data_IF_889118070220
#
_entry.id   IF_889118070220
#
_cell.length_a   1.000
_cell.length_b   1.000
_cell.length_c   1.000
_cell.angle_alpha   90.00
_cell.angle_beta   90.00
_cell.angle_gamma   90.00
#
_symmetry.space_group_name_H-M   'P 1'
#
loop_
_entity.id
_entity.type
_entity.pdbx_description
1 polymer ?
#
# COMPACT_ATOMS: atom_id res chain seq x y z
N UNK A 1 26.20 16.52 -1.62
CA UNK A 1 25.88 17.36 -2.12
C UNK A 1 25.00 18.17 -1.89
N UNK A 2 26.82 19.28 -1.14
CA UNK A 2 26.04 20.43 -0.38
C UNK A 2 26.74 21.41 -1.50
N UNK A 3 27.36 20.58 -2.96
CA UNK A 3 27.36 22.14 -4.24
C UNK A 3 25.94 21.93 -5.46
N UNK A 4 25.07 20.88 -4.68
CA UNK A 4 23.78 21.00 -5.51
C UNK A 4 22.73 22.32 -5.29
N UNK A 5 22.89 23.18 -6.34
CA UNK A 5 21.58 24.37 -6.09
C UNK A 5 20.38 23.54 -6.13
N UNK A 6 19.34 23.46 -5.11
CA UNK A 6 18.13 23.03 -5.95
C UNK A 6 17.34 23.61 -4.35
N UNK A 7 15.67 23.23 -4.81
CA UNK A 7 15.05 23.82 -3.66
C UNK A 7 14.68 22.87 -2.72
N UNK A 8 14.24 21.92 -4.05
CA UNK A 8 14.03 20.19 -2.29
C UNK A 8 14.45 18.81 -3.03
N UNK A 9 14.86 18.60 -1.56
CA UNK A 9 15.80 17.04 -2.22
C UNK A 9 14.48 16.08 -1.77
N UNK A 10 14.70 14.73 -2.50
CA UNK A 10 13.39 13.75 -2.32
C UNK A 10 14.34 12.41 -1.87
N UNK A 11 14.29 11.86 -0.71
CA UNK A 11 15.13 10.82 -0.79
C UNK A 11 14.24 9.64 -1.17
N UNK A 12 14.43 8.72 -1.85
CA UNK A 12 13.41 8.06 -2.22
C UNK A 12 14.50 6.49 -2.45
N UNK A 13 14.71 6.05 -1.26
CA UNK A 13 15.38 5.08 -0.74
C UNK A 13 14.35 3.77 -0.07
N UNK A 14 14.98 2.61 0.22
CA UNK A 14 14.13 1.73 1.04
C UNK A 14 14.46 1.77 2.15
N UNK A 15 13.21 1.91 3.06
CA UNK A 15 12.95 2.18 4.29
C UNK A 15 14.12 2.09 5.35
N UNK A 16 14.99 0.70 5.30
CA UNK A 16 16.17 0.34 5.92
C UNK A 16 17.28 1.13 5.88
N UNK A 17 17.30 1.82 4.58
CA UNK A 17 18.65 2.26 4.29
C UNK A 17 18.53 3.87 4.57
N UNK A 18 17.35 4.60 4.64
CA UNK A 18 16.63 5.89 4.66
C UNK A 18 17.52 6.28 5.89
N UNK A 19 17.63 5.85 6.88
CA UNK A 19 18.79 6.43 8.19
C UNK A 19 20.01 6.82 8.00
N UNK A 20 20.66 5.87 7.37
CA UNK A 20 22.18 5.44 6.72
C UNK A 20 22.21 7.11 5.70
N UNK A 21 21.26 6.52 5.19
CA UNK A 21 21.73 7.83 3.75
C UNK A 21 21.25 9.32 4.91
N UNK A 22 20.72 9.15 5.69
CA UNK A 22 20.28 10.60 6.49
C UNK A 22 21.83 11.40 7.47
N UNK A 23 22.37 9.97 7.90
CA UNK A 23 23.66 10.09 8.65
C UNK A 23 24.25 10.54 7.70
N UNK A 24 25.12 10.01 6.72
CA UNK A 24 25.90 9.83 6.06
C UNK A 24 26.26 11.21 5.03
N UNK A 25 24.80 11.75 4.69
CA UNK A 25 24.68 12.75 3.47
C UNK A 25 25.05 14.41 4.24
N UNK A 26 25.18 15.44 3.48
CA UNK A 26 25.04 16.50 3.91
C UNK A 26 24.09 17.09 2.93
N UNK A 27 23.17 18.12 3.87
CA UNK A 27 22.15 18.74 2.33
C UNK A 27 22.50 20.35 2.98
N UNK A 28 22.06 20.65 1.81
CA UNK A 28 21.97 22.64 1.99
C UNK A 28 21.04 23.04 2.81
N UNK A 29 21.45 23.96 3.81
CA UNK A 29 20.13 24.61 4.83
C UNK A 29 19.39 25.37 4.13
N UNK A 30 19.35 25.56 3.43
CA UNK A 30 18.57 26.27 2.44
C UNK A 30 17.25 25.20 1.88
N UNK A 31 17.48 24.36 1.53
CA UNK A 31 16.71 23.24 0.58
C UNK A 31 15.97 22.59 1.83
N UNK A 32 14.65 22.09 1.02
CA UNK A 32 13.42 21.14 2.30
C UNK A 32 14.22 19.78 1.45
N UNK A 33 14.14 19.16 2.32
CA UNK A 33 14.82 17.81 2.36
C UNK A 33 13.49 17.00 2.69
N UNK A 34 13.08 16.02 1.79
CA UNK A 34 11.90 15.07 2.33
C UNK A 34 11.92 13.75 2.09
N UNK A 35 11.65 12.43 2.51
CA UNK A 35 11.38 11.31 1.98
C UNK A 35 9.84 10.64 1.38
N UNK A 36 10.14 9.72 0.69
CA UNK A 36 8.90 9.28 0.71
C UNK A 36 8.29 7.82 1.22
N UNK A 37 9.00 7.78 2.46
CA UNK A 37 8.33 6.76 2.91
C UNK A 37 6.76 6.67 3.64
N UNK A 38 6.31 6.00 3.06
CA UNK A 38 4.87 5.21 4.04
C UNK A 38 4.87 5.71 5.62
N UNK A 39 6.02 4.26 6.24
CA UNK A 39 6.18 4.09 7.21
C UNK A 39 7.10 4.65 8.33
N UNK A 40 8.25 5.31 7.87
CA UNK A 40 8.96 6.15 8.52
C UNK A 40 8.73 7.22 8.80
N UNK A 41 8.85 8.01 9.74
CA UNK A 41 8.29 9.17 10.67
C UNK A 41 8.43 10.34 10.06
N UNK A 42 7.94 11.51 9.80
CA UNK A 42 8.81 12.94 9.11
C UNK A 42 10.03 13.35 10.38
N UNK A 43 9.87 12.79 11.60
CA UNK A 43 10.92 13.46 12.80
C UNK A 43 12.23 12.76 12.64
N UNK A 44 12.35 11.87 11.37
CA UNK A 44 13.67 11.37 11.04
C UNK A 44 14.98 11.96 10.16
N UNK A 45 14.00 13.23 9.95
CA UNK A 45 14.75 14.29 9.62
C UNK A 45 14.72 15.64 10.23
N UNK A 46 14.37 15.42 11.74
CA UNK A 46 14.52 16.23 12.30
C UNK A 46 15.70 17.33 12.80
N UNK A 47 17.30 16.79 12.81
CA UNK A 47 18.05 17.61 12.24
C UNK A 47 18.79 18.74 11.60
N UNK A 48 17.78 18.25 9.91
CA UNK A 48 17.60 19.30 9.06
C UNK A 48 16.27 20.38 9.61
N UNK A 49 16.61 21.64 9.31
CA UNK A 49 15.98 22.64 9.40
C UNK A 49 14.51 22.93 8.67
N UNK A 50 14.59 22.25 7.42
CA UNK A 50 14.21 22.60 6.10
C UNK A 50 13.33 21.08 5.86
N UNK A 51 12.42 20.51 6.42
CA UNK A 51 12.16 18.85 6.27
C UNK A 51 10.28 18.41 6.38
N UNK A 52 10.55 17.35 5.57
CA UNK A 52 9.15 16.83 5.12
C UNK A 52 9.10 15.37 5.29
N UNK A 53 7.44 15.22 4.39
CA UNK A 53 7.61 13.59 3.54
C UNK A 53 6.91 14.05 2.33
N UNK A 54 6.87 13.55 1.14
CA UNK A 54 6.60 13.35 -0.03
C UNK A 54 6.19 12.10 -0.36
N UNK A 55 5.36 11.57 0.18
CA UNK A 55 4.58 10.17 -0.51
C UNK A 55 3.28 10.08 -1.13
N UNK A 56 4.15 9.81 -2.35
CA UNK A 56 3.39 8.95 -3.37
C UNK A 56 2.62 8.03 -3.06
N UNK A 57 1.38 7.85 -3.07
CA UNK A 57 0.37 6.43 -2.60
C UNK A 57 0.50 5.70 -4.04
N UNK A 58 1.14 4.92 -4.31
CA UNK A 58 1.17 3.84 -5.69
C UNK A 58 1.95 2.53 -5.31
N UNK A 59 1.93 1.73 -5.80
CA UNK A 59 2.76 0.39 -5.96
C UNK A 59 3.46 1.18 -7.66
N UNK A 60 4.66 0.77 -7.34
CA UNK A 60 5.95 0.94 -8.29
C UNK A 60 6.39 -0.15 -9.22
N UNK A 61 6.46 -0.33 -10.57
CA UNK A 61 6.87 -1.15 -10.95
C UNK A 61 7.96 -0.67 -11.94
N UNK A 62 9.64 -1.06 -11.91
CA UNK A 62 10.60 -0.60 -12.77
C UNK A 62 10.13 -0.46 -14.25
N UNK A 63 9.21 -1.41 -14.69
CA UNK A 63 9.27 -0.89 -16.34
C UNK A 63 7.79 -1.09 -16.69
N UNK A 64 7.34 -0.14 -15.36
CA UNK A 64 5.94 0.71 -15.96
C UNK A 64 6.36 2.37 -16.05
N UNK A 65 5.68 2.82 -16.75
CA UNK A 65 5.35 4.56 -16.51
C UNK A 65 4.47 4.85 -16.01
N UNK A 66 4.63 5.50 -15.09
CA UNK A 66 3.90 6.23 -14.07
C UNK A 66 2.86 7.43 -14.29
N UNK A 67 1.75 7.79 -14.28
CA UNK A 67 1.18 9.17 -14.45
C UNK A 67 0.80 9.61 -13.01
N UNK A 68 1.65 10.29 -12.68
CA UNK A 68 1.45 11.01 -11.40
C UNK A 68 0.01 11.69 -11.43
N UNK A 69 -0.07 12.16 -12.02
CA UNK A 69 -1.53 13.50 -12.44
C UNK A 69 -2.67 13.05 -11.25
N UNK A 70 -2.72 11.62 -11.37
CA UNK A 70 -3.66 10.63 -10.53
C UNK A 70 -3.61 9.90 -9.35
N UNK A 71 -2.50 9.74 -9.12
CA UNK A 71 -1.50 9.24 -7.96
C UNK A 71 -2.16 10.40 -6.50
N UNK A 72 -2.72 9.69 -5.25
CA UNK A 72 -2.54 10.45 -4.49
C UNK A 72 -1.44 10.94 -3.73
N UNK A 73 -0.86 12.04 -3.22
CA UNK A 73 0.52 12.36 -2.51
C UNK A 73 0.10 12.69 -1.28
N UNK A 74 0.40 12.14 -0.46
CA UNK A 74 0.25 12.87 1.09
C UNK A 74 1.68 13.28 1.78
N UNK A 75 1.62 14.55 2.05
CA UNK A 75 2.47 15.35 2.41
C UNK A 75 2.40 15.62 3.68
N UNK A 76 3.42 16.23 4.60
CA UNK A 76 3.92 16.63 6.03
C UNK A 76 4.88 17.62 5.83
N UNK A 77 5.17 18.41 6.51
CA UNK A 77 6.34 19.45 6.29
C UNK A 77 6.57 20.52 7.79
N UNK A 78 7.47 20.65 8.09
CA UNK A 78 7.60 21.31 9.33
C UNK A 78 7.74 23.07 9.22
N UNK A 79 6.86 24.19 9.68
CA UNK A 79 6.60 25.53 9.63
C UNK A 79 6.91 25.77 7.80
N UNK A 80 7.32 26.23 7.03
CA UNK A 80 7.39 26.90 6.00
C UNK A 80 8.04 25.95 4.91
N UNK A 81 8.23 24.98 5.37
CA UNK A 81 8.70 23.05 4.16
C UNK A 81 6.94 22.82 3.78
N UNK A 82 6.44 22.90 4.92
CA UNK A 82 4.58 22.55 3.94
C UNK A 82 4.15 23.05 2.71
N UNK A 83 4.52 24.33 2.46
CA UNK A 83 3.93 25.16 1.60
C UNK A 83 4.92 24.98 -0.03
N UNK A 84 6.60 24.81 0.59
CA UNK A 84 7.09 23.96 -0.35
C UNK A 84 6.82 22.81 -0.97
N UNK A 85 6.50 22.20 0.13
CA UNK A 85 6.59 20.58 -0.69
C UNK A 85 4.59 20.55 -1.07
N UNK A 86 3.94 21.18 -0.75
CA UNK A 86 2.87 21.45 -1.44
C UNK A 86 2.71 21.86 -3.04
N UNK A 87 3.31 22.89 -3.09
CA UNK A 87 3.66 23.56 -4.31
C UNK A 87 4.61 22.40 -5.23
N UNK A 88 5.08 21.42 -4.83
CA UNK A 88 6.36 20.44 -5.47
C UNK A 88 4.78 19.25 -5.94
N UNK A 89 4.02 18.86 -4.66
CA UNK A 89 3.01 17.86 -5.17
C UNK A 89 2.15 18.28 -5.99
N UNK A 90 1.74 19.73 -5.71
CA UNK A 90 0.44 20.39 -6.65
C UNK A 90 0.93 20.26 -8.53
N UNK A 91 2.27 20.18 -8.62
CA UNK A 91 2.60 20.23 -9.47
C UNK A 91 2.84 19.29 -11.03
N UNK A 92 2.63 18.14 -9.88
CA UNK A 92 2.53 16.41 -10.40
C UNK A 92 1.35 15.86 -10.31
N UNK A 93 0.35 16.12 -9.14
CA UNK A 93 -0.78 15.23 -9.04
C UNK A 93 -2.06 16.35 -8.49
N UNK A 94 -2.91 15.90 -8.64
CA UNK A 94 -4.53 16.63 -8.31
C UNK A 94 -4.84 16.55 -6.86
N UNK A 95 -4.33 15.28 -6.18
CA UNK A 95 -4.79 14.48 -5.19
C UNK A 95 -3.84 14.51 -4.41
N UNK A 96 -3.50 15.78 -3.50
CA UNK A 96 -2.86 16.36 -2.84
C UNK A 96 -3.44 16.54 -1.45
N UNK A 97 -2.79 15.68 -0.23
CA UNK A 97 -3.21 15.21 1.17
C UNK A 97 -2.61 15.54 2.08
N UNK A 98 -2.66 16.91 2.98
CA UNK A 98 -2.23 16.69 3.76
C UNK A 98 -1.98 15.22 5.29
N UNK A 99 -1.61 14.76 5.59
CA UNK A 99 -1.48 13.28 6.75
C UNK A 99 -0.21 12.98 7.28
N UNK A 100 -0.31 12.92 8.55
CA UNK A 100 0.16 13.35 9.82
C UNK A 100 1.51 11.50 9.44
N UNK A 101 2.87 11.59 10.00
CA UNK A 101 3.26 10.47 9.88
C UNK A 101 2.18 9.28 10.88
N UNK A 102 1.68 9.09 11.94
CA UNK A 102 0.77 8.67 12.64
C UNK A 102 -0.05 8.01 11.44
N UNK A 103 -1.02 8.85 11.07
CA UNK A 103 -2.56 8.31 9.89
C UNK A 103 -1.33 8.15 8.55
N UNK A 104 -0.37 8.78 8.50
CA UNK A 104 0.56 8.21 7.04
C UNK A 104 0.65 5.86 7.32
N UNK A 105 0.98 6.20 8.49
CA UNK A 105 1.28 4.84 9.02
C UNK A 105 0.17 3.92 9.07
N UNK A 106 -0.90 4.09 9.34
CA UNK A 106 -2.18 3.29 9.03
C UNK A 106 -2.72 3.36 7.76
N UNK A 107 -2.53 4.26 6.76
CA UNK A 107 -3.01 4.35 5.61
C UNK A 107 -1.83 3.83 4.51
N UNK A 108 -0.32 3.23 5.11
CA UNK A 108 0.02 2.54 4.56
C UNK A 108 0.56 1.27 4.83
N UNK A 109 -0.10 0.80 5.92
CA UNK A 109 -0.60 -0.37 6.87
C UNK A 109 -2.07 -1.23 6.01
N UNK A 110 -3.11 0.03 5.24
CA UNK A 110 -3.98 -0.78 5.10
C UNK A 110 -3.98 -0.73 3.69
N UNK A 111 -2.99 -0.32 2.88
CA UNK A 111 -2.60 0.07 1.38
C UNK A 111 -2.01 -1.81 1.16
N UNK A 112 -0.73 -2.97 2.51
CA UNK A 112 -0.40 -3.25 2.37
C UNK A 112 -1.67 -4.94 2.56
N UNK A 113 -2.59 -4.31 3.38
CA UNK A 113 -4.27 -5.71 3.30
C UNK A 113 -4.69 -5.47 2.04
N UNK A 114 -4.70 -4.45 1.75
CA UNK A 114 -5.49 -4.11 0.24
C UNK A 114 -4.57 -4.33 -1.21
N UNK A 115 -3.50 -4.53 -1.16
CA UNK A 115 -2.45 -4.71 -2.51
C UNK A 115 -1.83 -5.72 -2.20
N UNK A 116 -0.86 -5.83 -1.28
CA UNK A 116 0.59 -6.55 -1.34
C UNK A 116 -0.11 -8.15 -0.61
N UNK A 117 -0.83 -7.78 0.08
CA UNK A 117 -1.24 -9.23 0.72
C UNK A 117 -2.96 -9.76 -0.34
N UNK A 118 -3.30 -9.15 -0.84
CA UNK A 118 -4.14 -9.06 -2.20
C UNK A 118 -3.49 -9.97 -3.55
N UNK A 119 -2.34 -9.17 -3.36
CA UNK A 119 -1.28 -9.87 -4.52
C UNK A 119 -1.00 -11.33 -4.20
N UNK A 120 -0.67 -11.32 -2.86
CA UNK A 120 -0.20 -12.76 -2.68
C UNK A 120 -1.27 -13.74 -2.91
N UNK A 121 -2.86 -13.24 -2.14
CA UNK A 121 -3.86 -13.75 -2.85
C UNK A 121 -3.78 -14.53 -4.36
N UNK A 122 -3.72 -13.24 -5.07
CA UNK A 122 -3.54 -13.71 -6.41
C UNK A 122 -2.93 -14.88 -7.16
N UNK A 123 -1.77 -14.91 -5.91
CA UNK A 123 -0.75 -15.93 -6.71
C UNK A 123 -0.92 -17.70 -6.17
N UNK A 124 -1.90 -17.23 -4.81
CA UNK A 124 -2.36 -18.71 -4.58
C UNK A 124 -3.30 -19.14 -5.18
N UNK A 125 -4.14 -18.02 -6.03
CA UNK A 125 -4.92 -18.51 -6.61
C UNK A 125 -4.83 -18.86 -8.51
N UNK A 126 -3.61 -18.26 -8.91
CA UNK A 126 -2.77 -18.57 -9.53
C UNK A 126 -2.77 -20.03 -9.82
N UNK A 127 -1.42 -20.73 -8.71
CA UNK A 127 -0.98 -21.78 -8.61
C UNK A 127 -2.17 -22.98 -8.66
N UNK A 128 -3.68 -22.56 -8.14
CA UNK A 128 -4.94 -23.28 -8.16
C UNK A 128 -5.65 -23.56 -9.28
N UNK A 129 -5.46 -22.32 -10.03
CA UNK A 129 -6.09 -22.37 -11.67
C UNK A 129 -5.20 -23.76 -12.40
N UNK A 130 -3.67 -23.44 -12.02
CA UNK A 130 -2.67 -23.92 -13.45
C UNK A 130 -3.04 -25.72 -13.05
N UNK A 131 -3.56 -26.43 -12.19
CA UNK A 131 -4.05 -27.72 -11.95
C UNK A 131 -5.10 -28.19 -12.49
N UNK A 132 -6.39 -27.23 -13.24
CA UNK A 132 -7.25 -26.72 -13.65
C UNK A 132 -6.98 -26.34 -15.33
N UNK A 133 -6.08 -26.26 -15.72
CA UNK A 133 -5.27 -25.56 -16.44
C UNK A 133 -6.01 -24.00 -17.31
N UNK A 134 -6.25 -23.46 -16.35
CA UNK A 134 -7.04 -22.00 -16.30
C UNK A 134 -5.63 -21.18 -15.71
N UNK A 135 -5.84 -20.04 -16.16
CA UNK A 135 -4.91 -18.68 -15.86
C UNK A 135 -5.36 -17.85 -15.06
N UNK A 136 -4.45 -16.46 -14.51
CA UNK A 136 -5.22 -15.79 -13.92
C UNK A 136 -6.52 -14.18 -14.48
N UNK A 137 -6.27 -15.03 -15.65
CA UNK A 137 -6.89 -13.76 -16.07
C UNK A 137 -8.06 -14.37 -16.43
N UNK A 138 -8.78 -15.66 -16.68
CA UNK A 138 -10.29 -16.38 -16.53
C UNK A 138 -11.17 -15.18 -15.66
N UNK A 139 -9.77 -14.95 -14.31
CA UNK A 139 -11.06 -14.34 -12.86
C UNK A 139 -10.95 -13.25 -13.35
N UNK A 140 -10.18 -11.99 -14.23
CA UNK A 140 -9.89 -10.90 -14.47
C UNK A 140 -11.25 -10.00 -13.83
N UNK A 141 -12.26 -10.66 -14.17
CA UNK A 141 -14.02 -9.89 -14.68
C UNK A 141 -14.43 -10.10 -13.11
N UNK A 142 -14.08 -11.33 -12.34
CA UNK A 142 -14.46 -11.65 -10.92
C UNK A 142 -13.80 -10.52 -9.98
N UNK A 143 -12.47 -10.28 -10.11
CA UNK A 143 -11.38 -9.41 -9.64
C UNK A 143 -11.94 -8.37 -9.70
N UNK A 144 -12.18 -7.64 -10.87
CA UNK A 144 -12.65 -6.55 -11.18
C UNK A 144 -14.03 -6.18 -10.27
N UNK A 145 -14.92 -6.99 -10.40
CA UNK A 145 -16.62 -6.84 -9.69
C UNK A 145 -16.42 -6.84 -8.17
N UNK A 146 -15.20 -7.68 -7.63
CA UNK A 146 -15.13 -7.48 -6.23
C UNK A 146 -14.62 -6.38 -5.75
N UNK A 147 -13.40 -5.65 -6.56
CA UNK A 147 -12.76 -4.38 -6.15
C UNK A 147 -14.06 -2.93 -6.39
N UNK A 148 -14.50 -3.01 -7.43
CA UNK A 148 -16.28 -2.32 -7.95
C UNK A 148 -17.04 -2.29 -6.72
N UNK A 149 -17.41 -3.28 -5.94
CA UNK A 149 -18.35 -3.53 -4.72
C UNK A 149 -17.73 -3.15 -4.01
N UNK A 150 -16.74 -3.39 -3.12
CA UNK A 150 -15.58 -3.16 -2.09
C UNK A 150 -15.47 -1.18 -1.85
N UNK A 151 -15.81 -0.87 -3.17
CA UNK A 151 -15.52 0.33 -2.99
C UNK A 151 -16.82 1.67 -3.16
N UNK A 152 -17.95 0.32 -3.93
CA UNK A 152 -19.08 0.95 -4.28
C UNK A 152 -20.61 1.36 -3.20
N UNK A 153 -20.11 0.20 -2.12
CA UNK A 153 -21.12 0.16 -1.15
C UNK A 153 -20.25 -0.70 0.00
N UNK A 154 -19.29 -0.51 0.23
CA UNK A 154 -18.45 -1.03 1.21
C UNK A 154 -17.82 -2.27 1.49
N UNK A 155 -16.67 -2.95 1.75
CA UNK A 155 -16.23 -4.27 1.94
C UNK A 155 -16.93 -4.97 2.74
N UNK A 156 -17.71 -4.90 3.76
CA UNK A 156 -18.44 -5.27 4.98
C UNK A 156 -19.62 -5.38 3.85
N UNK A 157 -20.47 -5.04 3.18
CA UNK A 157 -21.33 -5.12 2.48
C UNK A 157 -21.40 -5.94 1.44
N UNK A 158 -20.28 -6.27 0.86
CA UNK A 158 -20.27 -6.63 -0.71
C UNK A 158 -19.47 -8.15 0.13
N UNK A 159 -18.89 -8.32 0.74
CA UNK A 159 -19.11 -9.63 1.44
C UNK A 159 -19.59 -10.66 0.80
N UNK A 160 -19.13 -12.03 0.06
CA UNK A 160 -19.84 -12.91 -0.57
C UNK A 160 -19.07 -14.28 0.05
N UNK A 161 -19.19 -15.05 -0.46
CA UNK A 161 -18.36 -16.43 -0.18
C UNK A 161 -19.36 -17.69 0.47
N UNK A 162 -18.59 -18.41 0.91
CA UNK A 162 -19.23 -20.05 1.86
C UNK A 162 -18.78 -19.80 3.33
N UNK A 163 -17.94 -18.71 3.88
CA UNK A 163 -17.52 -18.32 5.14
C UNK A 163 -18.68 -17.42 6.01
N UNK A 164 -19.44 -16.59 4.94
CA UNK A 164 -20.46 -15.50 5.53
C UNK A 164 -21.73 -16.25 5.50
N UNK A 165 -22.05 -17.17 4.40
CA UNK A 165 -22.67 -18.04 3.95
C UNK A 165 -23.25 -18.88 5.42
N UNK A 166 -22.04 -19.33 6.17
CA UNK A 166 -21.68 -20.25 6.96
C UNK A 166 -21.62 -22.01 6.42
N UNK A 167 -21.76 -22.39 5.13
CA UNK A 167 -21.29 -23.30 4.34
C UNK A 167 -20.66 -24.77 4.49
N UNK A 168 -20.86 -24.78 5.66
CA UNK A 168 -19.93 -25.62 6.08
C UNK A 168 -19.03 -27.07 5.33
N UNK A 169 -19.98 -27.52 4.59
CA UNK A 169 -20.09 -28.47 3.56
C UNK A 169 -19.33 -28.13 2.53
N UNK A 170 -19.26 -26.76 2.04
CA UNK A 170 -18.18 -25.97 0.53
C UNK A 170 -17.03 -25.97 1.15
N UNK A 171 -16.53 -25.41 2.86
CA UNK A 171 -15.64 -25.21 3.52
C UNK A 171 -14.68 -26.13 3.40
N UNK A 172 -15.29 -27.66 3.82
CA UNK A 172 -14.59 -28.86 4.39
C UNK A 172 -14.06 -29.28 3.03
N UNK A 173 -14.86 -29.14 1.80
CA UNK A 173 -14.42 -29.77 0.77
C UNK A 173 -13.14 -28.94 -0.19
N UNK A 174 -13.38 -27.60 0.25
CA UNK A 174 -12.04 -27.05 -0.28
C UNK A 174 -11.05 -27.06 0.90
N UNK A 175 -11.02 -27.58 1.54
CA UNK A 175 -10.53 -27.98 3.44
C UNK A 175 -9.34 -28.87 2.63
N UNK A 176 -10.39 -30.27 1.68
CA UNK A 176 -9.73 -31.40 1.67
C UNK A 176 -8.72 -31.35 0.14
N UNK A 177 -9.35 -30.18 -0.63
CA UNK A 177 -8.28 -30.32 -2.08
C UNK A 177 -7.15 -29.41 -1.49
N UNK A 178 -7.04 -28.91 -0.02
CA UNK A 178 -5.61 -28.23 0.36
C UNK A 178 -4.92 -28.95 1.34
N UNK A 179 -5.16 -30.39 1.61
CA UNK A 179 -4.59 -31.41 2.46
C UNK A 179 -3.46 -31.78 2.57
N UNK A 180 -2.61 -31.43 1.02
CA UNK A 180 -1.37 -31.23 0.68
C UNK A 180 -0.49 -29.99 0.92
N UNK A 181 -1.44 -28.83 1.48
CA UNK A 181 -0.47 -27.28 1.43
C UNK A 181 -1.34 -27.00 2.48
N UNK A 182 -0.35 -27.33 3.36
CA UNK A 182 -0.28 -26.91 4.81
C UNK A 182 -0.44 -24.70 5.18
N UNK A 183 0.50 -24.70 4.54
CA UNK A 183 0.83 -22.96 3.91
C UNK A 183 -0.78 -22.21 3.60
N UNK A 184 -1.62 -23.16 2.35
CA UNK A 184 -2.60 -22.24 1.99
C UNK A 184 -3.58 -22.78 2.72
N UNK A 185 -3.62 -23.96 3.48
CA UNK A 185 -4.55 -24.32 4.31
C UNK A 185 -4.59 -23.33 5.53
N UNK A 186 -3.81 -22.77 6.10
CA UNK A 186 -3.57 -22.00 6.95
C UNK A 186 -4.53 -20.64 6.68
N UNK A 187 -4.07 -20.12 5.50
CA UNK A 187 -4.36 -18.60 5.03
C UNK A 187 -5.80 -18.66 4.95
N UNK A 188 -6.43 -20.06 4.44
CA UNK A 188 -8.19 -20.42 3.67
C UNK A 188 -8.76 -20.09 5.24
N UNK A 189 -7.80 -21.21 6.27
CA UNK A 189 -8.73 -21.06 7.57
C UNK A 189 -9.11 -19.66 8.60
N UNK A 190 -7.82 -18.72 8.22
CA UNK A 190 -8.11 -17.56 8.93
C UNK A 190 -8.42 -16.89 8.22
N UNK A 191 -8.50 -16.91 7.07
CA UNK A 191 -9.57 -15.71 6.50
C UNK A 191 -11.01 -16.21 6.48
N UNK A 192 -11.34 -17.88 6.40
CA UNK A 192 -13.04 -17.98 6.56
C UNK A 192 -13.54 -17.47 7.98
N UNK A 193 -12.57 -17.65 8.80
CA UNK A 193 -12.76 -17.71 10.35
C UNK A 193 -13.24 -16.17 10.39
N UNK A 194 -12.55 -15.65 10.01
CA UNK A 194 -12.60 -13.90 10.44
C UNK A 194 -13.95 -13.06 9.52
N UNK A 195 -13.89 -13.98 8.66
CA UNK A 195 -15.15 -13.70 7.39
C UNK A 195 -16.46 -14.33 8.10
N UNK A 196 -16.56 -14.98 9.12
CA UNK A 196 -18.01 -15.81 9.62
C UNK A 196 -17.59 -14.96 11.07
N UNK A 197 -16.58 -14.52 11.82
CA UNK A 197 -17.12 -13.63 12.79
C UNK A 197 -18.09 -12.56 12.26
N UNK A 198 -17.82 -12.22 10.96
CA UNK A 198 -18.82 -10.81 10.46
C UNK A 198 -19.99 -10.68 10.77
N UNK A 199 -20.75 -11.96 10.97
CA UNK A 199 -22.24 -12.12 10.95
C UNK A 199 -22.86 -12.00 12.16
N UNK A 200 -21.62 -11.86 13.26
CA UNK A 200 -22.19 -11.06 14.51
C UNK A 200 -22.05 -9.71 15.10
N UNK A 201 -21.66 -9.14 14.14
CA UNK A 201 -21.81 -7.44 14.03
C UNK A 201 -22.64 -6.72 13.20
#
# INVERSE_FOLDING_TARGET
LDEVSCDVIILSVPDQRLPDVIENSSFPKEAVVVHTSGSQPMGLLSKHPKHGVFYPFQTFTKSQQVNFKDIPIFIEGNGQSYETIQKVARAVSTKVKKVSSENRQKVHLAAVYACNFTNHLYRIAEELLADANLNLGDLEHLMRETVSKAVEISAAKAQTGPAIRGDQNIIDKHLALLQNQPDKTLVYKLLSSQITSLKDK
#
